data_IF_561479863942
#
_entry.id   IF_561479863942
#
_cell.length_a   1.000
_cell.length_b   1.000
_cell.length_c   1.000
_cell.angle_alpha   90.00
_cell.angle_beta   90.00
_cell.angle_gamma   90.00
#
_symmetry.space_group_name_H-M   'P 1'
#
loop_
_entity.id
_entity.type
_entity.pdbx_description
1 polymer ?
#
# COMPACT_ATOMS: atom_id res chain seq x y z
N UNK A 1 -8.28 11.32 -9.91
CA UNK A 1 -7.34 9.71 -10.27
C UNK A 1 -6.23 10.11 -9.72
N UNK A 2 -5.79 9.37 -9.47
CA UNK A 2 -4.05 9.09 -8.47
C UNK A 2 -3.06 8.16 -8.64
N UNK A 3 -1.62 8.72 -9.33
CA UNK A 3 -0.78 7.87 -9.91
C UNK A 3 -0.23 6.45 -8.88
N UNK A 4 0.11 5.95 -10.02
CA UNK A 4 0.63 4.67 -9.91
C UNK A 4 1.56 4.86 -8.30
N UNK A 5 2.31 5.60 -8.07
CA UNK A 5 3.33 5.86 -6.90
C UNK A 5 2.98 6.84 -6.18
N UNK A 6 1.59 7.56 -6.32
CA UNK A 6 1.05 8.69 -5.66
C UNK A 6 1.47 9.82 -5.75
N UNK A 7 1.75 9.66 -7.61
CA UNK A 7 1.48 11.21 -8.24
C UNK A 7 0.36 11.87 -8.59
N UNK A 8 0.07 13.47 -8.70
CA UNK A 8 -0.59 13.94 -8.82
C UNK A 8 -1.10 13.35 -10.66
N UNK A 9 -2.25 13.66 -11.34
CA UNK A 9 -2.67 13.21 -12.86
C UNK A 9 -1.51 13.81 -13.52
N UNK A 10 -1.23 13.04 -13.94
CA UNK A 10 -0.08 13.34 -15.46
C UNK A 10 1.24 13.51 -15.09
N UNK A 11 1.95 13.35 -14.00
CA UNK A 11 2.95 13.01 -13.55
C UNK A 11 3.22 11.79 -13.50
N UNK A 12 4.54 11.48 -12.99
CA UNK A 12 5.03 10.17 -13.08
C UNK A 12 6.71 10.43 -12.09
N UNK A 13 6.43 11.55 -11.11
CA UNK A 13 8.13 11.80 -10.71
C UNK A 13 8.48 10.97 -9.56
N UNK A 14 7.41 9.65 -8.97
CA UNK A 14 7.62 8.89 -8.66
C UNK A 14 7.66 7.69 -9.11
N UNK A 15 7.08 7.50 -10.16
CA UNK A 15 7.43 5.84 -10.79
C UNK A 15 8.46 5.94 -11.17
N UNK A 16 9.16 4.64 -11.61
CA UNK A 16 10.46 4.09 -12.15
C UNK A 16 11.04 4.75 -12.88
N UNK A 17 12.21 5.55 -13.20
CA UNK A 17 13.34 6.60 -13.94
C UNK A 17 12.35 7.85 -13.47
N UNK A 18 11.11 7.88 -13.09
CA UNK A 18 10.98 9.40 -12.46
C UNK A 18 12.25 10.00 -11.67
N UNK A 19 12.12 11.24 -11.62
CA UNK A 19 13.13 12.05 -10.59
C UNK A 19 13.33 11.82 -9.13
N UNK A 20 12.37 11.18 -8.69
CA UNK A 20 12.63 10.51 -7.08
C UNK A 20 12.34 8.81 -7.60
N UNK A 21 12.08 8.17 -8.69
CA UNK A 21 12.37 6.69 -8.97
C UNK A 21 13.48 6.19 -9.32
N UNK A 22 14.20 6.03 -8.56
CA UNK A 22 15.24 5.64 -8.92
C UNK A 22 15.31 4.27 -7.98
N UNK A 23 16.06 3.25 -9.06
CA UNK A 23 16.09 1.87 -9.05
C UNK A 23 16.94 1.13 -7.72
N UNK A 24 16.98 2.04 -6.64
CA UNK A 24 17.40 1.25 -5.15
C UNK A 24 16.75 0.42 -4.67
N UNK A 25 17.29 -0.98 -4.41
CA UNK A 25 16.83 -1.90 -3.56
C UNK A 25 16.44 -1.28 -2.02
N UNK A 26 15.40 -1.62 -1.57
CA UNK A 26 15.17 -1.04 -0.06
C UNK A 26 15.18 -2.76 0.80
N UNK A 27 14.61 -3.39 0.39
CA UNK A 27 14.40 -4.53 1.09
C UNK A 27 14.56 -5.78 0.30
N UNK A 28 15.14 -7.07 0.97
CA UNK A 28 15.70 -8.57 0.12
C UNK A 28 14.85 -9.21 0.81
N UNK A 29 14.31 -10.50 -0.05
CA UNK A 29 13.08 -11.10 0.75
C UNK A 29 12.84 -12.37 -0.06
N UNK A 30 12.28 -13.81 0.50
CA UNK A 30 12.03 -14.53 -0.66
C UNK A 30 10.79 -15.23 -0.88
N UNK A 31 10.69 -15.47 -1.88
CA UNK A 31 9.19 -15.93 -2.29
C UNK A 31 8.38 -16.70 -1.67
N UNK A 32 7.50 -16.51 -1.24
CA UNK A 32 6.34 -17.07 -0.30
C UNK A 32 6.40 -16.24 0.99
N UNK A 33 7.74 -15.46 1.82
CA UNK A 33 7.73 -14.82 2.89
C UNK A 33 6.77 -13.88 2.92
N UNK A 34 6.29 -14.32 4.79
CA UNK A 34 5.39 -13.41 5.40
C UNK A 34 6.36 -11.82 5.74
N UNK A 35 6.78 -10.63 5.43
CA UNK A 35 7.22 -9.92 5.63
C UNK A 35 6.13 -8.99 6.49
N UNK A 36 7.05 -8.20 7.40
CA UNK A 36 6.09 -7.03 8.18
C UNK A 36 6.84 -5.96 7.65
N UNK A 37 5.76 -5.28 6.92
CA UNK A 37 5.98 -3.85 6.49
C UNK A 37 5.33 -2.70 7.45
N UNK A 38 6.32 -1.73 8.06
CA UNK A 38 6.10 -0.49 8.79
C UNK A 38 5.40 0.78 7.94
N UNK A 39 4.37 1.66 8.64
CA UNK A 39 3.83 2.28 7.66
C UNK A 39 3.22 3.74 8.92
N UNK A 40 4.11 4.74 8.75
CA UNK A 40 4.52 5.99 9.50
C UNK A 40 3.15 6.62 8.79
N UNK A 41 2.21 6.96 9.36
CA UNK A 41 1.02 7.86 9.45
C UNK A 41 1.37 9.21 10.13
N UNK A 42 1.70 10.49 9.26
CA UNK A 42 1.52 12.00 9.55
C UNK A 42 0.55 12.14 10.39
N UNK A 43 -1.22 11.46 9.38
CA UNK A 43 -2.53 11.81 9.84
C UNK A 43 -2.96 10.71 9.53
N UNK A 44 -3.92 10.37 10.28
CA UNK A 44 -5.20 9.22 10.11
C UNK A 44 -6.22 10.09 9.88
N UNK A 45 -7.03 9.55 8.88
CA UNK A 45 -8.18 9.84 8.26
C UNK A 45 -9.24 8.44 7.86
N UNK A 46 -9.26 7.44 9.04
CA UNK A 46 -10.40 6.27 9.13
C UNK A 46 -9.90 5.20 7.34
N UNK A 47 -10.85 4.52 7.20
CA UNK A 47 -10.65 4.01 6.14
C UNK A 47 -9.79 2.70 6.05
N UNK A 48 -8.93 2.62 5.10
CA UNK A 48 -7.92 1.20 5.00
C UNK A 48 -6.76 1.32 4.34
N UNK A 49 -5.58 0.30 4.52
CA UNK A 49 -5.03 0.13 3.64
C UNK A 49 -4.20 -1.15 2.70
N UNK A 50 -4.57 -1.32 1.39
CA UNK A 50 -3.82 -2.51 1.04
C UNK A 50 -2.34 -2.23 0.16
N UNK A 51 -1.93 -3.23 -0.18
CA UNK A 51 -0.50 -3.85 -0.57
C UNK A 51 -0.91 -4.31 -2.19
N UNK A 52 0.02 -4.24 -3.46
CA UNK A 52 0.14 -4.60 -4.09
C UNK A 52 1.66 -4.63 -4.54
N UNK A 53 1.98 -5.81 -5.42
CA UNK A 53 3.11 -6.00 -5.97
C UNK A 53 3.25 -5.91 -7.32
N UNK A 54 4.24 -5.47 -8.04
CA UNK A 54 4.38 -5.74 -9.61
C UNK A 54 5.84 -5.92 -9.47
N UNK A 55 5.68 -6.85 -10.01
CA UNK A 55 7.03 -7.86 -10.06
C UNK A 55 8.01 -7.92 -11.77
N UNK A 56 7.31 -7.18 -12.76
CA UNK A 56 7.78 -6.72 -13.84
C UNK A 56 8.62 -5.83 -13.87
N UNK A 57 10.03 -5.93 -14.46
CA UNK A 57 11.34 -4.77 -14.58
C UNK A 57 10.36 -3.24 -15.15
N UNK A 58 9.77 -3.59 -15.99
CA UNK A 58 9.10 -2.18 -16.86
C UNK A 58 7.45 -2.07 -16.43
N UNK A 59 7.65 -1.45 -15.20
CA UNK A 59 6.11 -1.22 -14.47
C UNK A 59 5.46 -0.40 -14.77
N UNK A 60 4.14 -1.08 -15.30
CA UNK A 60 2.95 -0.74 -15.94
C UNK A 60 2.14 -0.24 -14.91
N UNK A 61 0.68 0.39 -15.38
CA UNK A 61 -0.38 0.21 -14.10
C UNK A 61 -1.22 -0.85 -14.39
N UNK A 62 -1.23 -2.08 -15.86
CA UNK A 62 -1.55 -3.27 -15.22
C UNK A 62 -0.90 -4.42 -14.14
N UNK A 63 0.34 -4.30 -14.38
CA UNK A 63 1.10 -5.20 -13.64
C UNK A 63 1.24 -5.50 -12.08
N UNK A 64 0.49 -5.05 -11.52
CA UNK A 64 0.56 -4.94 -9.52
C UNK A 64 -0.81 -5.75 -9.22
N UNK A 65 -0.24 -6.89 -8.70
CA UNK A 65 -1.24 -7.91 -8.49
C UNK A 65 -1.59 -7.39 -6.40
N UNK A 66 -2.97 -7.95 -5.95
CA UNK A 66 -3.04 -7.61 -4.61
C UNK A 66 -2.56 -8.51 -3.78
N UNK A 67 -1.79 -8.07 -2.26
CA UNK A 67 -0.85 -9.14 -1.89
C UNK A 67 -1.94 -9.67 -0.81
N UNK A 68 -1.84 -10.82 -0.02
CA UNK A 68 -2.69 -11.09 0.87
C UNK A 68 -1.90 -10.49 2.28
N UNK A 69 -3.24 -9.89 3.36
CA UNK A 69 -2.85 -9.42 4.32
C UNK A 69 -2.68 -10.71 5.38
N UNK A 70 -2.00 -10.99 6.38
CA UNK A 70 -1.83 -12.20 7.43
C UNK A 70 -1.87 -11.35 8.53
N UNK A 71 -1.89 -10.45 8.87
CA UNK A 71 -1.93 -10.30 10.98
C UNK A 71 -1.30 -8.10 10.10
N UNK A 72 -1.53 -7.67 11.17
CA UNK A 72 -1.16 -6.18 11.42
C UNK A 72 -1.63 -5.53 12.71
N UNK A 73 -1.58 -4.41 12.94
CA UNK A 73 -1.70 -3.52 14.48
C UNK A 73 -3.54 -3.12 14.22
N UNK A 74 -4.09 -3.52 13.47
CA UNK A 74 -5.65 -3.00 12.98
C UNK A 74 -6.53 -4.66 12.13
N UNK A 75 -7.61 -4.45 12.81
CA UNK A 75 -8.58 -5.77 11.91
C UNK A 75 -8.20 -5.84 10.58
N UNK A 76 -8.04 -6.91 10.28
CA UNK A 76 -8.38 -7.44 8.73
C UNK A 76 -9.42 -7.72 8.30
N UNK A 77 -9.58 -7.13 6.94
CA UNK A 77 -10.91 -7.69 6.26
C UNK A 77 -10.37 -8.49 5.18
N UNK A 78 -11.20 -9.37 4.82
CA UNK A 78 -10.80 -10.37 3.46
C UNK A 78 -9.83 -10.38 3.49
N UNK A 79 -8.67 -10.90 4.11
CA UNK A 79 -7.17 -10.89 4.12
C UNK A 79 -6.69 -10.06 3.10
N UNK A 80 -7.44 -8.78 2.83
CA UNK A 80 -7.11 -7.74 2.05
C UNK A 80 -6.68 -6.46 2.43
N UNK A 81 -7.44 -6.02 2.88
CA UNK A 81 -7.41 -4.77 3.73
C UNK A 81 -6.99 -4.43 5.44
N UNK A 82 -6.31 -3.87 5.63
CA UNK A 82 -6.21 -3.74 6.96
C UNK A 82 -6.62 -2.04 7.13
N UNK A 83 -7.70 -2.08 8.05
CA UNK A 83 -8.86 -1.60 8.71
C UNK A 83 -8.02 -0.22 9.45
N UNK A 84 -7.85 0.92 9.02
CA UNK A 84 -7.56 2.12 9.86
C UNK A 84 -8.77 2.88 10.38
N UNK A 85 -8.58 2.99 11.39
CA UNK A 85 -10.20 2.75 12.69
C UNK A 85 -10.06 4.29 13.35
N UNK A 86 -8.70 4.95 13.21
CA UNK A 86 -8.50 6.36 13.88
C UNK A 86 -8.79 7.66 12.70
N UNK A 87 -8.92 8.38 13.35
CA UNK A 87 -9.11 10.01 12.92
C UNK A 87 -8.06 11.12 13.77
N UNK A 88 -7.47 11.88 13.28
CA UNK A 88 -6.50 13.00 13.96
C UNK A 88 -5.12 13.18 13.32
N UNK A 89 -4.08 14.04 13.86
CA UNK A 89 -2.84 14.45 13.28
C UNK A 89 -1.88 14.47 13.84
N UNK A 90 -2.13 13.17 14.67
CA UNK A 90 -1.02 12.27 15.29
C UNK A 90 -0.37 11.77 14.74
N UNK A 91 1.04 11.86 14.95
CA UNK A 91 2.03 10.71 13.95
C UNK A 91 1.93 9.39 14.49
N UNK A 92 1.84 8.29 13.73
CA UNK A 92 1.56 7.18 14.18
C UNK A 92 2.07 5.63 13.56
N UNK A 93 3.14 5.19 13.98
CA UNK A 93 3.46 3.83 13.35
C UNK A 93 2.68 2.83 13.24
N UNK A 94 2.42 2.36 12.38
CA UNK A 94 1.47 1.02 12.34
C UNK A 94 1.80 0.17 11.63
N UNK A 95 2.27 -1.23 11.40
CA UNK A 95 2.70 -2.12 10.64
C UNK A 95 1.39 -3.24 10.29
N UNK A 96 1.49 -4.19 9.33
CA UNK A 96 1.23 -4.83 8.53
C UNK A 96 1.89 -6.06 8.26
N UNK A 97 1.60 -7.51 8.35
CA UNK A 97 2.33 -8.60 7.76
C UNK A 97 1.51 -8.95 6.28
N UNK A 98 2.58 -8.91 5.24
CA UNK A 98 2.13 -8.92 4.23
C UNK A 98 2.97 -9.84 3.84
N UNK A 99 2.20 -11.01 2.98
CA UNK A 99 2.69 -12.59 2.07
C UNK A 99 2.89 -12.09 1.06
N UNK A 100 4.47 -12.59 0.28
CA UNK A 100 4.61 -12.37 -0.83
C UNK A 100 4.11 -13.73 -1.66
N UNK A 101 4.29 -13.45 -2.95
CA UNK A 101 3.75 -14.67 -3.95
C UNK A 101 4.85 -15.70 -4.04
N UNK A 102 4.46 -16.92 -3.39
CA UNK A 102 5.10 -18.16 -3.32
C UNK A 102 6.30 -18.71 -4.67
N UNK A 103 6.02 -18.28 -5.93
CA UNK A 103 5.86 -18.05 -7.08
C UNK A 103 6.76 -17.04 -7.55
N UNK A 104 7.01 -16.18 -6.99
CA UNK A 104 7.23 -14.73 -7.62
C UNK A 104 8.72 -14.73 -7.47
N UNK A 105 9.73 -14.49 -8.11
CA UNK A 105 11.15 -13.54 -8.18
C UNK A 105 10.80 -12.34 -8.96
N UNK A 106 12.14 -11.95 -8.70
CA UNK A 106 12.45 -10.31 -9.21
C UNK A 106 13.79 -9.81 -8.44
N UNK A 107 14.52 -9.60 -9.21
CA UNK A 107 15.89 -8.45 -9.23
C UNK A 107 15.12 -7.48 -8.48
N UNK A 108 14.20 -6.73 -8.80
CA UNK A 108 13.47 -5.39 -8.66
C UNK A 108 12.17 -5.12 -8.89
N UNK A 109 11.06 -5.71 -7.86
CA UNK A 109 9.60 -5.91 -7.63
C UNK A 109 9.35 -4.48 -7.10
N UNK A 110 8.27 -3.69 -7.42
CA UNK A 110 7.37 -2.32 -6.96
C UNK A 110 6.71 -3.01 -6.23
N UNK A 111 7.03 -2.57 -4.48
CA UNK A 111 5.51 -3.02 -3.78
C UNK A 111 5.10 -1.30 -3.51
N UNK A 112 3.63 -1.79 -3.48
CA UNK A 112 2.56 -0.73 -3.84
C UNK A 112 1.74 -0.61 -2.02
N UNK A 113 2.19 0.50 -1.29
CA UNK A 113 1.12 0.83 -0.32
C UNK A 113 -0.27 1.74 -1.29
N UNK A 114 -1.18 1.37 -0.60
CA UNK A 114 -2.56 2.27 -0.73
C UNK A 114 -3.32 2.48 0.03
N UNK A 115 -3.38 4.04 0.32
CA UNK A 115 -4.31 4.07 1.61
C UNK A 115 -5.20 4.92 1.30
N UNK A 116 -6.79 4.25 1.39
CA UNK A 116 -7.69 4.76 0.98
C UNK A 116 -8.64 5.30 2.22
N UNK A 117 -8.82 6.74 2.40
CA UNK A 117 -9.27 7.52 3.62
C UNK A 117 -11.01 7.29 3.64
N UNK A 118 -11.55 7.58 4.51
CA UNK A 118 -12.88 7.37 4.86
C UNK A 118 -13.11 8.37 5.46
N UNK A 119 -14.70 9.18 5.45
CA UNK A 119 -15.37 10.35 6.30
C UNK A 119 -16.56 9.88 6.82
N UNK A 120 -16.33 10.19 8.37
CA UNK A 120 -17.45 9.47 9.31
C UNK A 120 -18.72 10.04 8.20
N UNK A 121 -19.24 8.84 8.87
CA UNK A 121 -20.96 8.61 8.66
C UNK A 121 -21.79 8.51 9.89
N UNK A 122 -23.48 7.77 9.71
CA UNK A 122 -24.48 8.09 10.56
C UNK A 122 -23.54 7.22 11.88
N UNK A 123 -24.65 7.18 12.71
CA UNK A 123 -23.83 6.63 14.41
C UNK A 123 -23.83 4.90 13.79
N UNK A 124 -24.17 4.38 13.04
CA UNK A 124 -23.30 2.78 13.04
C UNK A 124 -22.66 2.58 11.70
N UNK A 125 -21.77 3.87 11.57
CA UNK A 125 -20.83 3.13 10.16
C UNK A 125 -20.03 2.81 10.61
N UNK A 126 -19.01 1.95 10.03
CA UNK A 126 -17.86 1.86 10.19
C UNK A 126 -16.92 2.34 9.40
N UNK A 127 -16.08 2.46 10.55
CA UNK A 127 -15.10 3.30 10.12
C UNK A 127 -13.99 3.25 8.64
N UNK A 128 -13.88 1.86 8.20
CA UNK A 128 -13.09 1.19 7.29
C UNK A 128 -13.71 0.36 6.43
N UNK A 129 -14.67 0.67 6.26
CA UNK A 129 -15.83 0.66 5.01
C UNK A 129 -16.09 1.97 4.03
N UNK A 130 -15.34 1.84 2.96
CA UNK A 130 -15.89 2.97 1.94
C UNK A 130 -17.29 3.14 1.36
N UNK A 131 -18.13 3.42 1.98
CA UNK A 131 -18.98 3.55 1.54
C UNK A 131 -19.62 4.85 0.18
N UNK A 132 -18.66 5.69 0.37
CA UNK A 132 -18.75 7.03 -0.02
C UNK A 132 -16.79 7.08 -1.44
N UNK A 133 -17.78 7.37 -3.07
CA UNK A 133 -16.78 7.16 -3.53
C UNK A 133 -15.51 8.22 -4.29
N UNK A 134 -15.96 9.23 -2.86
CA UNK A 134 -15.00 10.24 -2.97
C UNK A 134 -14.56 10.78 -1.50
N UNK A 135 -13.60 9.58 -1.37
CA UNK A 135 -12.50 9.75 -0.14
C UNK A 135 -11.02 9.99 -1.07
N UNK A 136 -10.38 10.76 0.43
CA UNK A 136 -8.88 10.98 -0.24
C UNK A 136 -7.91 9.23 -0.76
N UNK A 137 -7.17 9.48 -1.51
CA UNK A 137 -6.41 8.01 -1.77
C UNK A 137 -4.71 8.66 -1.67
N UNK A 138 -4.15 7.69 -0.67
CA UNK A 138 -2.41 8.00 -0.76
C UNK A 138 -2.03 6.92 -1.48
N UNK A 139 -0.78 6.71 -1.88
CA UNK A 139 -0.05 5.55 -2.56
C UNK A 139 1.52 6.12 -2.45
N UNK A 140 2.48 5.02 -2.33
CA UNK A 140 3.66 4.78 -1.65
C UNK A 140 4.27 3.87 -2.69
N UNK A 141 5.80 3.69 -3.26
CA UNK A 141 5.93 2.85 -3.95
C UNK A 141 7.41 2.69 -3.50
N UNK A 142 7.72 1.37 -3.18
CA UNK A 142 9.35 0.78 -2.85
C UNK A 142 9.78 -0.24 -3.53
N UNK A 143 10.87 -0.60 -3.67
CA UNK A 143 11.78 -1.46 -4.53
C UNK A 143 11.97 -2.13 -3.48
N UNK A 144 11.82 -3.71 -3.98
CA UNK A 144 12.03 -5.00 -3.24
C UNK A 144 12.60 -5.82 -3.72
N UNK A 145 13.82 -6.66 -3.19
CA UNK A 145 14.05 -7.86 -4.12
C UNK A 145 13.48 -9.31 -3.54
N UNK A 146 12.83 -10.39 -4.74
CA UNK A 146 12.47 -11.47 -4.07
C UNK A 146 13.60 -12.62 -4.67
N UNK A 147 13.68 -13.09 -4.14
CA UNK A 147 14.54 -14.29 -4.50
C UNK A 147 13.98 -15.44 -4.38
#
# INVERSE_FOLDING_TARGET
NCGRCGDPPGRRDFDLNGVYGHPVITGTYNAGQIIRVEIEFGAMHFGYVEFDLCANPNETDGCFQSLILTGGSHRLRNNRQMCVPLDGSVTRHEFVNVQLPAGVRCTRCTLRWSYRTSYPGPANWDPCFDARQLAQTFRSCSNIRIN
#
